data_IF_712371074724
#
_entry.id   IF_712371074724
#
_cell.length_a   1.000
_cell.length_b   1.000
_cell.length_c   1.000
_cell.angle_alpha   90.00
_cell.angle_beta   90.00
_cell.angle_gamma   90.00
#
_symmetry.space_group_name_H-M   'P 1'
#
loop_
_entity.id
_entity.type
_entity.pdbx_description
1 polymer ?
#
# COMPACT_ATOMS: atom_id res chain seq x y z
N UNK A 1 -4.76 -5.55 -13.06
CA UNK A 1 -5.34 -3.74 -12.55
C UNK A 1 -4.13 -2.54 -12.93
N UNK A 2 -4.26 -1.55 -13.54
CA UNK A 2 -3.82 -0.64 -13.84
C UNK A 2 -4.25 0.49 -13.40
N UNK A 3 -3.49 1.23 -12.67
CA UNK A 3 -3.84 2.46 -12.51
C UNK A 3 -2.60 4.05 -12.40
N UNK A 4 -3.28 4.94 -13.06
CA UNK A 4 -2.96 6.25 -12.62
C UNK A 4 -3.28 7.25 -11.12
N UNK A 5 -2.58 6.89 -10.28
CA UNK A 5 -2.80 7.93 -9.30
C UNK A 5 -2.61 9.44 -9.47
N UNK A 6 -3.47 10.13 -8.91
CA UNK A 6 -3.35 11.54 -8.89
C UNK A 6 -3.25 12.56 -7.80
N UNK A 7 -3.01 13.53 -8.17
CA UNK A 7 -2.78 14.34 -6.79
C UNK A 7 -3.88 13.87 -5.32
N UNK A 8 -5.18 13.99 -5.48
CA UNK A 8 -5.92 13.94 -4.41
C UNK A 8 -5.81 12.19 -3.76
N UNK A 9 -5.86 12.08 -2.61
CA UNK A 9 -5.96 10.94 -1.94
C UNK A 9 -6.86 9.54 -2.34
N UNK A 10 -8.33 10.03 -2.62
CA UNK A 10 -8.98 9.22 -3.40
C UNK A 10 -8.93 8.42 -4.80
N UNK A 11 -7.52 9.09 -5.60
CA UNK A 11 -7.54 8.81 -6.76
C UNK A 11 -6.23 7.75 -6.59
N UNK A 12 -5.62 7.97 -5.22
CA UNK A 12 -4.11 7.18 -5.24
C UNK A 12 -4.21 5.56 -4.18
N UNK A 13 -5.12 5.52 -3.93
CA UNK A 13 -5.88 4.58 -3.22
C UNK A 13 -6.03 3.00 -3.99
N UNK A 14 -5.77 2.78 -5.41
CA UNK A 14 -5.61 1.83 -6.26
C UNK A 14 -4.45 1.90 -6.45
N UNK A 15 -3.43 2.68 -6.26
CA UNK A 15 -1.87 2.72 -6.43
C UNK A 15 -1.53 2.13 -5.34
N UNK A 16 -2.20 2.92 -3.45
CA UNK A 16 -1.29 2.23 -3.08
C UNK A 16 -1.56 0.30 -2.69
N UNK A 17 -2.10 0.09 -3.26
CA UNK A 17 -2.54 -1.37 -3.29
C UNK A 17 -2.07 -1.87 -4.42
N UNK A 18 -1.62 -1.35 -5.29
CA UNK A 18 -0.43 -1.94 -6.39
C UNK A 18 0.87 -2.28 -5.71
N UNK A 19 1.30 -0.94 -5.10
CA UNK A 19 2.68 -0.68 -4.58
C UNK A 19 2.72 -1.63 -3.00
N UNK A 20 1.58 -2.47 -2.24
CA UNK A 20 1.37 -3.24 -0.98
C UNK A 20 1.74 -4.93 -1.72
N UNK A 21 1.15 -5.02 -3.49
CA UNK A 21 1.65 -6.09 -3.95
C UNK A 21 2.98 -5.91 -4.02
N UNK A 22 4.12 -5.45 -4.18
CA UNK A 22 5.63 -5.82 -4.65
C UNK A 22 5.49 -5.23 -5.65
N UNK A 23 4.28 -5.05 -6.84
CA UNK A 23 4.89 -5.19 -8.65
C UNK A 23 3.91 -3.66 -8.83
N UNK A 24 4.32 -2.66 -8.04
CA UNK A 24 3.81 -1.49 -8.43
C UNK A 24 4.30 -1.07 -9.81
N UNK A 25 5.53 -1.33 -9.86
CA UNK A 25 5.87 -0.87 -11.27
C UNK A 25 5.24 -1.43 -12.86
N UNK A 26 4.91 -2.87 -12.76
CA UNK A 26 4.48 -3.20 -13.45
C UNK A 26 2.60 -2.90 -13.61
N UNK A 27 2.17 -2.09 -12.54
CA UNK A 27 1.04 -1.49 -12.62
C UNK A 27 0.16 -0.30 -12.57
N UNK A 28 1.27 1.04 -12.05
CA UNK A 28 1.10 2.08 -11.67
C UNK A 28 1.74 2.91 -12.94
N UNK A 29 1.12 3.85 -13.50
CA UNK A 29 1.91 4.58 -15.02
C UNK A 29 1.45 6.04 -14.52
N UNK A 30 2.31 6.85 -15.25
CA UNK A 30 2.54 8.43 -15.02
C UNK A 30 1.82 9.10 -15.71
N UNK A 31 1.27 8.54 -16.28
CA UNK A 31 0.32 9.61 -17.68
C UNK A 31 -0.88 8.61 -18.38
N UNK A 32 -1.94 9.77 -18.59
CA UNK A 32 -3.06 9.20 -19.56
C UNK A 32 -2.51 8.08 -20.69
N UNK A 33 -1.79 9.09 -21.47
CA UNK A 33 -1.01 7.96 -22.99
C UNK A 33 -0.51 6.77 -22.24
N UNK A 34 0.26 6.78 -21.42
CA UNK A 34 1.28 5.39 -20.47
C UNK A 34 -0.15 4.40 -19.96
N UNK A 35 -1.51 4.77 -19.65
CA UNK A 35 -2.11 4.11 -18.75
C UNK A 35 -2.78 3.48 -20.06
N UNK A 36 -3.35 4.10 -21.00
CA UNK A 36 -3.63 3.65 -22.55
C UNK A 36 -2.85 2.35 -23.26
N UNK A 37 -1.71 2.58 -23.36
CA UNK A 37 -0.12 1.50 -23.58
C UNK A 37 -0.10 0.47 -22.55
N UNK A 38 -0.11 0.72 -21.77
CA UNK A 38 0.03 -0.36 -21.17
C UNK A 38 -1.42 -1.54 -21.02
N UNK A 39 -2.39 -0.77 -20.73
CA UNK A 39 -3.67 -1.30 -21.14
C UNK A 39 -4.02 -2.52 -22.22
N UNK A 40 -3.39 -1.66 -23.33
CA UNK A 40 -3.29 -2.12 -24.96
C UNK A 40 -2.34 -3.32 -24.87
N UNK A 41 -1.49 -3.01 -24.52
CA UNK A 41 0.09 -3.75 -24.26
C UNK A 41 -0.73 -5.30 -23.37
N UNK A 42 -0.82 -5.16 -22.61
CA UNK A 42 -0.90 -6.52 -21.67
C UNK A 42 -2.55 -6.85 -22.47
N UNK A 43 -3.43 -5.89 -22.98
CA UNK A 43 -4.61 -6.76 -23.64
C UNK A 43 -3.90 -7.42 -25.31
N UNK A 44 -3.52 -6.95 -25.77
CA UNK A 44 -2.51 -7.85 -27.12
C UNK A 44 -1.37 -8.81 -27.00
N UNK A 45 -0.68 -8.88 -25.92
CA UNK A 45 -0.29 -10.29 -25.08
C UNK A 45 -0.31 -10.45 -24.13
N UNK A 46 -1.26 -11.72 -24.55
CA UNK A 46 -1.44 -12.81 -23.71
C UNK A 46 -0.27 -13.26 -22.63
N UNK A 47 0.75 -13.78 -23.20
CA UNK A 47 2.00 -14.13 -22.61
C UNK A 47 2.48 -13.20 -21.39
N UNK A 48 2.71 -11.51 -21.50
CA UNK A 48 2.51 -10.56 -20.50
C UNK A 48 1.56 -10.95 -19.43
N UNK A 49 0.36 -10.93 -19.87
CA UNK A 49 -0.47 -10.47 -19.07
C UNK A 49 -0.50 -12.13 -17.90
N UNK A 50 -0.19 -13.00 -18.76
CA UNK A 50 -0.35 -14.37 -17.89
C UNK A 50 0.81 -14.18 -16.86
N UNK A 51 2.12 -13.93 -16.91
CA UNK A 51 3.08 -13.83 -16.59
C UNK A 51 2.77 -12.43 -15.38
N UNK A 52 2.52 -11.66 -15.58
CA UNK A 52 2.34 -10.57 -14.35
C UNK A 52 0.84 -11.30 -13.23
N UNK A 53 -0.37 -12.25 -13.61
CA UNK A 53 -0.90 -12.60 -13.22
C UNK A 53 -0.27 -13.54 -11.97
N UNK A 54 0.52 -14.45 -12.48
CA UNK A 54 0.90 -15.60 -11.88
C UNK A 54 2.00 -15.04 -10.91
N UNK A 55 2.77 -13.91 -11.06
CA UNK A 55 3.56 -13.17 -10.08
C UNK A 55 2.89 -12.83 -8.92
N UNK A 56 1.48 -11.77 -9.34
CA UNK A 56 0.04 -11.79 -8.36
C UNK A 56 0.05 -12.85 -7.67
N UNK A 57 -0.67 -14.05 -8.11
CA UNK A 57 -0.85 -15.13 -7.42
C UNK A 57 0.44 -15.90 -6.90
N UNK A 58 1.47 -16.08 -6.56
CA UNK A 58 2.35 -16.04 -6.00
C UNK A 58 2.78 -15.31 -4.77
N UNK A 59 2.43 -14.28 -4.98
CA UNK A 59 3.05 -13.09 -3.81
C UNK A 59 1.69 -12.70 -3.09
N UNK A 60 0.22 -13.52 -3.79
CA UNK A 60 -1.15 -13.15 -2.82
C UNK A 60 -1.02 -13.23 -1.36
N UNK A 61 -0.74 -14.22 -0.92
CA UNK A 61 -0.79 -15.16 -0.02
C UNK A 61 0.82 -14.46 1.19
N UNK A 62 1.92 -13.68 0.83
CA UNK A 62 3.18 -13.35 1.51
C UNK A 62 3.19 -11.64 1.36
N UNK A 63 2.65 -10.83 0.16
CA UNK A 63 2.65 -9.70 0.44
C UNK A 63 1.33 -8.85 1.55
N UNK A 64 2.58 -7.51 1.64
CA UNK A 64 1.31 -7.03 3.12
C UNK A 64 0.03 -6.98 2.80
N UNK A 65 -0.34 -6.38 1.72
CA UNK A 65 -1.66 -6.24 1.31
C UNK A 65 -2.82 -7.20 2.28
N UNK A 66 -2.52 -8.21 2.73
CA UNK A 66 -3.51 -9.45 2.93
C UNK A 66 -3.18 -9.82 4.20
N UNK A 67 -1.72 -8.93 4.76
CA UNK A 67 -1.37 -9.78 5.95
C UNK A 67 -2.03 -8.94 7.26
N UNK A 68 -3.39 -9.41 7.25
CA UNK A 68 -4.40 -8.51 8.87
C UNK A 68 -3.81 -8.78 10.00
N UNK A 69 -3.29 -9.49 10.22
CA UNK A 69 -1.92 -9.49 11.63
C UNK A 69 -1.35 -8.55 11.97
N UNK A 70 -0.47 -8.14 11.15
CA UNK A 70 0.41 -6.84 10.89
C UNK A 70 -0.27 -5.46 10.31
N UNK A 71 -1.61 -5.89 9.72
CA UNK A 71 -2.19 -4.59 9.85
C UNK A 71 -2.62 -3.76 10.91
N UNK A 72 -3.37 -5.07 11.92
CA UNK A 72 -3.77 -4.71 13.26
C UNK A 72 -2.78 -4.15 14.53
N UNK A 73 -1.43 -4.52 14.22
CA UNK A 73 -0.37 -4.56 14.90
C UNK A 73 0.13 -3.19 14.54
N UNK A 74 0.39 -2.44 13.32
CA UNK A 74 0.46 -1.08 12.76
C UNK A 74 -0.64 -0.47 13.62
N UNK A 75 -2.46 -0.91 13.66
CA UNK A 75 -3.20 0.25 13.59
C UNK A 75 -3.37 0.93 15.41
N UNK A 76 -2.83 -0.49 16.14
CA UNK A 76 -2.79 -0.80 17.57
C UNK A 76 -1.69 0.45 17.80
N UNK A 77 -0.06 0.54 17.41
CA UNK A 77 0.63 0.98 17.26
C UNK A 77 0.29 2.69 17.16
N UNK A 78 -0.87 3.12 16.42
CA UNK A 78 -0.89 4.56 15.93
C UNK A 78 -1.96 4.77 17.14
N UNK A 79 -2.63 4.03 17.65
CA UNK A 79 -3.65 4.40 18.74
C UNK A 79 -2.80 4.67 19.93
N UNK A 80 -2.08 3.89 20.21
CA UNK A 80 -0.87 4.37 21.21
C UNK A 80 -0.29 5.40 21.29
N UNK A 81 0.06 6.02 19.95
CA UNK A 81 0.89 6.91 19.65
C UNK A 81 0.22 8.66 19.94
N UNK A 82 -1.01 8.12 18.84
CA UNK A 82 -2.18 9.11 19.57
C UNK A 82 -2.78 9.47 20.74
N UNK A 83 -2.56 8.59 21.47
CA UNK A 83 -2.93 8.41 23.19
C UNK A 83 -2.10 9.37 23.53
N UNK A 84 -0.78 8.88 23.68
CA UNK A 84 0.66 9.83 24.56
C UNK A 84 0.86 11.08 24.03
N UNK A 85 0.22 11.58 22.94
CA UNK A 85 0.32 13.05 22.15
C UNK A 85 -0.45 12.99 23.08
N UNK A 86 -1.89 12.90 23.19
CA UNK A 86 -3.01 13.54 24.25
C UNK A 86 -2.67 13.65 25.53
N UNK A 87 -1.96 12.57 26.14
CA UNK A 87 -1.69 12.54 27.74
C UNK A 87 -0.88 13.45 28.15
N UNK A 88 0.28 13.51 26.75
CA UNK A 88 1.57 14.63 27.11
C UNK A 88 1.11 16.65 26.69
N UNK A 89 -0.58 16.29 26.46
CA UNK A 89 -1.31 17.63 26.36
C UNK A 89 -0.68 18.13 25.06
N UNK A 90 -0.29 17.51 24.26
CA UNK A 90 0.32 17.83 23.05
C UNK A 90 -0.92 18.23 21.69
N UNK A 91 -1.04 19.30 20.64
CA UNK A 91 -2.05 18.84 19.49
C UNK A 91 -1.89 17.56 18.73
N UNK A 92 -2.59 17.60 18.12
CA UNK A 92 -2.78 16.35 17.07
C UNK A 92 -1.82 16.78 16.16
N UNK A 93 -1.17 16.11 15.48
CA UNK A 93 0.62 16.00 14.61
C UNK A 93 0.40 15.03 13.78
N UNK A 94 0.58 15.02 12.76
CA UNK A 94 1.35 14.32 11.17
C UNK A 94 2.18 13.54 12.19
N UNK A 95 1.96 12.32 12.15
CA UNK A 95 3.07 11.20 12.56
C UNK A 95 2.86 9.82 11.76
N UNK A 96 4.38 8.96 11.33
CA UNK A 96 4.04 7.92 10.77
C UNK A 96 4.13 6.81 11.65
N UNK A 97 3.59 5.66 11.56
CA UNK A 97 3.70 4.81 12.20
C UNK A 97 5.06 3.96 11.89
N UNK A 98 5.96 3.15 12.66
CA UNK A 98 7.25 2.47 12.57
C UNK A 98 7.00 1.51 13.20
N UNK A 99 7.51 0.10 12.53
CA UNK A 99 7.80 -0.91 12.62
C UNK A 99 8.87 -1.69 13.85
N UNK A 100 8.97 -0.45 15.20
CA UNK A 100 9.77 -0.74 16.10
C UNK A 100 9.06 -0.79 17.27
N UNK A 101 9.07 -1.56 17.99
CA UNK A 101 8.95 -2.49 18.96
C UNK A 101 9.24 -1.54 20.51
N UNK A 102 9.96 -0.85 20.41
CA UNK A 102 11.21 -0.08 21.09
C UNK A 102 10.67 1.42 21.38
N UNK A 103 9.92 2.31 20.37
CA UNK A 103 9.35 3.09 19.94
C UNK A 103 7.52 3.01 20.74
N UNK A 104 6.99 2.35 20.67
CA UNK A 104 5.60 1.73 21.05
C UNK A 104 5.56 0.81 22.59
N UNK A 105 6.07 1.06 23.27
CA UNK A 105 6.05 0.40 24.65
C UNK A 105 4.88 -0.26 24.77
N UNK A 106 4.59 -1.57 24.60
CA UNK A 106 3.04 -2.67 24.93
C UNK A 106 2.85 -1.67 26.36
N UNK A 107 1.62 -1.24 26.77
CA UNK A 107 1.44 -1.20 28.06
C UNK A 107 1.35 -2.92 28.19
N UNK A 108 1.94 -3.19 29.12
CA UNK A 108 1.99 -4.75 29.92
C UNK A 108 0.67 -4.52 31.11
#
# INVERSE_FOLDING_TARGET
MITLPLEKMATRVAGSLCVATGLGEEMIVSSMKKYEDRAVELALNPVKLQALTNKLKEVRMTCPLFDTARWVRNLERAYYKMWNLYCSSRHPEPFKVVEDDNESPFDR
#
